data_IF_563619614679
#
_entry.id   IF_563619614679
#
_cell.length_a   1.000
_cell.length_b   1.000
_cell.length_c   1.000
_cell.angle_alpha   90.00
_cell.angle_beta   90.00
_cell.angle_gamma   90.00
#
_symmetry.space_group_name_H-M   'P 1'
#
loop_
_entity.id
_entity.type
_entity.pdbx_description
1 polymer ?
#
# COMPACT_ATOMS: atom_id res chain seq x y z
N UNK A 1 2.85 13.00 41.68
CA UNK A 1 2.28 11.86 42.62
C UNK A 1 2.62 10.92 40.81
N UNK A 2 3.62 11.00 40.32
CA UNK A 2 3.50 10.19 38.85
C UNK A 2 5.44 9.61 38.82
N UNK A 3 6.50 10.61 39.64
CA UNK A 3 7.92 10.52 39.24
C UNK A 3 8.18 8.88 39.99
N UNK A 4 7.11 8.17 41.07
CA UNK A 4 7.42 7.04 41.62
C UNK A 4 7.18 5.86 41.11
N UNK A 5 6.73 5.54 39.83
CA UNK A 5 6.41 4.48 38.68
C UNK A 5 7.74 4.07 37.89
N UNK A 6 8.37 5.25 37.74
CA UNK A 6 9.69 5.13 36.73
C UNK A 6 11.12 4.07 37.51
N UNK A 7 10.63 5.37 38.73
CA UNK A 7 11.92 4.20 39.65
C UNK A 7 11.65 3.40 40.33
N UNK A 8 10.54 2.41 40.46
CA UNK A 8 10.13 1.48 40.67
C UNK A 8 10.58 -0.34 39.55
N UNK A 9 10.31 0.25 38.51
CA UNK A 9 10.88 -0.50 37.59
C UNK A 9 12.44 -0.76 37.51
N UNK A 10 13.18 0.25 38.19
CA UNK A 10 14.58 0.13 38.06
C UNK A 10 15.38 -0.61 39.33
N UNK A 11 14.47 -1.13 40.69
CA UNK A 11 14.77 -2.09 41.36
C UNK A 11 14.48 -3.61 41.36
N UNK A 12 13.78 -4.11 40.67
CA UNK A 12 13.29 -5.42 40.01
C UNK A 12 15.04 -5.91 39.48
N UNK A 13 15.74 -5.49 38.70
CA UNK A 13 17.22 -5.88 38.35
C UNK A 13 17.80 -6.24 39.70
N UNK A 14 17.72 -5.03 40.83
CA UNK A 14 18.47 -5.71 42.31
C UNK A 14 18.26 -6.77 43.14
N UNK A 15 17.07 -7.28 42.91
CA UNK A 15 16.43 -8.71 43.13
C UNK A 15 16.94 -9.68 42.56
N UNK A 16 17.32 -9.86 41.51
CA UNK A 16 18.12 -11.03 40.66
C UNK A 16 19.29 -10.89 41.19
N UNK A 17 19.91 -10.63 41.90
CA UNK A 17 22.07 -10.25 41.93
C UNK A 17 22.48 -11.05 41.85
N UNK A 18 21.41 -12.82 42.53
CA UNK A 18 22.59 -13.85 41.91
C UNK A 18 22.35 -14.60 40.53
N UNK A 19 21.45 -14.30 39.62
CA UNK A 19 21.86 -14.77 38.31
C UNK A 19 22.53 -14.12 37.33
N UNK A 20 23.82 -14.81 36.98
CA UNK A 20 24.26 -14.50 36.48
C UNK A 20 24.26 -14.59 34.80
N UNK A 21 24.03 -13.10 34.43
CA UNK A 21 23.32 -13.12 32.89
C UNK A 21 23.66 -13.75 32.05
N UNK A 22 22.96 -14.53 31.08
CA UNK A 22 23.58 -15.31 30.59
C UNK A 22 23.56 -14.53 29.00
N UNK A 23 25.03 -15.10 28.59
CA UNK A 23 25.08 -14.04 27.07
C UNK A 23 24.15 -13.98 26.30
N UNK A 24 23.94 -13.08 25.55
CA UNK A 24 23.11 -12.98 24.39
C UNK A 24 23.25 -14.24 23.13
N UNK A 25 22.09 -14.86 23.36
CA UNK A 25 22.21 -16.55 22.56
C UNK A 25 22.89 -16.09 21.46
N UNK A 26 23.47 -16.73 20.58
CA UNK A 26 23.76 -16.40 19.11
C UNK A 26 25.17 -15.47 19.22
N UNK A 27 25.60 -14.44 20.09
CA UNK A 27 26.28 -13.34 20.03
C UNK A 27 27.92 -14.14 21.50
N UNK A 28 27.60 -15.41 21.38
CA UNK A 28 28.91 -15.95 22.35
C UNK A 28 30.29 -15.96 21.60
N UNK A 29 29.95 -16.31 20.09
CA UNK A 29 31.32 -16.52 19.33
C UNK A 29 31.60 -15.39 18.70
N UNK A 30 31.24 -13.98 18.97
CA UNK A 30 31.67 -12.75 17.96
C UNK A 30 32.62 -12.22 19.76
N UNK A 31 33.54 -11.77 18.77
CA UNK A 31 34.76 -10.92 19.61
C UNK A 31 34.05 -9.90 20.31
N UNK A 32 34.62 -9.60 21.62
CA UNK A 32 34.15 -8.19 22.22
C UNK A 32 35.21 -7.33 21.40
N UNK A 33 34.43 -5.96 20.76
CA UNK A 33 35.16 -4.92 20.39
C UNK A 33 35.05 -4.03 21.29
N UNK A 34 35.98 -2.93 20.59
CA UNK A 34 36.48 -2.13 21.82
C UNK A 34 34.57 -0.67 21.49
N UNK A 35 35.00 -0.11 22.94
CA UNK A 35 33.69 0.80 22.53
C UNK A 35 33.44 1.62 20.97
N UNK A 36 34.88 2.17 20.82
CA UNK A 36 34.83 2.88 19.63
C UNK A 36 34.54 2.08 18.17
N UNK A 37 35.18 0.99 18.38
CA UNK A 37 34.29 -0.09 17.10
C UNK A 37 33.02 -0.22 17.24
N UNK A 38 32.12 -0.73 18.61
CA UNK A 38 31.29 -0.57 18.52
C UNK A 38 30.08 0.39 18.41
N UNK A 39 30.11 1.26 18.33
CA UNK A 39 29.20 3.19 17.87
C UNK A 39 29.76 3.34 16.36
N UNK A 40 30.64 2.29 15.51
CA UNK A 40 31.01 2.62 13.91
C UNK A 40 29.27 2.14 13.63
N UNK A 41 28.40 1.34 13.66
CA UNK A 41 27.15 1.54 12.95
C UNK A 41 26.06 2.42 13.35
N UNK A 42 25.98 2.88 14.22
CA UNK A 42 24.84 3.60 14.69
C UNK A 42 25.55 5.68 14.46
N UNK A 43 27.07 6.01 14.64
CA UNK A 43 27.79 7.39 15.03
C UNK A 43 27.04 7.95 13.91
N UNK A 44 26.64 7.55 12.80
CA UNK A 44 25.81 8.65 11.88
C UNK A 44 24.40 9.21 12.17
N UNK A 45 23.57 7.87 13.15
CA UNK A 45 22.45 8.39 13.88
C UNK A 45 22.26 9.39 15.17
N UNK A 46 23.50 9.05 15.35
CA UNK A 46 23.79 9.97 16.72
C UNK A 46 24.90 11.16 16.85
N UNK A 47 24.41 12.31 17.39
CA UNK A 47 25.36 13.51 16.87
C UNK A 47 25.79 13.46 18.44
N UNK A 48 27.43 13.63 18.02
CA UNK A 48 28.52 13.96 18.51
C UNK A 48 28.67 12.51 19.34
N UNK A 49 28.17 11.88 18.84
CA UNK A 49 28.42 9.92 18.99
C UNK A 49 30.15 9.47 19.37
N UNK A 50 30.89 10.20 18.63
CA UNK A 50 32.26 10.31 18.70
C UNK A 50 33.21 10.65 19.41
N UNK A 51 32.62 12.03 20.16
CA UNK A 51 33.20 12.87 21.11
C UNK A 51 32.36 12.59 22.62
N UNK A 52 31.13 11.54 22.46
CA UNK A 52 30.95 11.43 23.60
C UNK A 52 31.27 10.29 24.13
N UNK A 53 31.75 8.75 23.14
CA UNK A 53 32.79 8.05 23.44
C UNK A 53 34.19 8.37 23.84
N UNK A 54 34.78 9.16 22.99
CA UNK A 54 36.24 9.56 23.50
C UNK A 54 36.17 10.48 25.09
N UNK A 55 35.37 11.13 25.38
CA UNK A 55 34.27 11.39 26.68
C UNK A 55 34.59 10.46 27.54
N UNK A 56 33.50 9.14 27.36
CA UNK A 56 33.74 8.18 28.19
C UNK A 56 34.92 7.37 28.26
N UNK A 57 35.64 7.13 27.23
CA UNK A 57 36.94 6.32 27.12
C UNK A 57 37.82 6.67 27.81
N UNK A 58 37.65 8.24 28.11
CA UNK A 58 38.77 9.16 28.34
C UNK A 58 38.68 9.26 30.34
N UNK A 59 37.72 9.25 30.76
CA UNK A 59 37.05 8.60 32.17
C UNK A 59 36.99 7.66 32.57
N UNK A 60 37.28 6.97 31.85
CA UNK A 60 36.92 5.45 32.31
C UNK A 60 38.96 4.75 31.73
N UNK A 61 39.70 5.20 32.05
CA UNK A 61 40.96 4.39 31.34
C UNK A 61 41.59 3.38 32.37
N UNK A 62 41.12 4.28 33.88
CA UNK A 62 41.67 3.03 35.02
C UNK A 62 40.37 3.16 36.53
N UNK A 63 39.59 1.89 35.85
CA UNK A 63 37.95 1.84 36.53
C UNK A 63 39.41 0.74 38.07
N UNK A 64 38.37 1.34 38.98
CA UNK A 64 38.76 0.81 40.29
C UNK A 64 37.94 0.14 40.93
N UNK A 65 37.12 -1.15 40.35
CA UNK A 65 35.65 -1.93 40.41
C UNK A 65 36.31 -2.77 39.89
N UNK A 66 36.86 -3.09 39.34
CA UNK A 66 37.69 -4.09 38.41
C UNK A 66 37.02 -4.51 36.85
N UNK A 67 36.39 -3.82 36.75
CA UNK A 67 35.71 -3.26 35.30
C UNK A 67 36.49 -2.96 33.93
N UNK A 68 36.39 -3.35 33.08
CA UNK A 68 37.68 -3.21 31.80
C UNK A 68 37.16 -1.63 31.44
N UNK A 69 38.24 -0.93 31.08
CA UNK A 69 38.12 0.46 30.52
C UNK A 69 36.90 0.51 29.14
N UNK A 70 36.56 -0.29 28.83
CA UNK A 70 35.64 -0.49 27.78
C UNK A 70 33.92 -0.58 28.47
N UNK A 71 33.65 -1.63 29.47
CA UNK A 71 32.97 -1.79 30.35
C UNK A 71 32.21 -0.66 30.90
N UNK A 72 33.88 -0.05 32.02
CA UNK A 72 33.39 0.90 32.97
C UNK A 72 33.16 2.61 31.47
N UNK A 73 33.54 2.31 30.22
CA UNK A 73 33.56 3.59 29.18
C UNK A 73 31.88 3.26 28.93
N UNK A 74 31.40 2.34 28.34
CA UNK A 74 29.56 1.85 28.53
C UNK A 74 28.85 2.28 29.41
N UNK A 75 29.50 2.63 30.54
CA UNK A 75 28.50 2.60 31.83
C UNK A 75 28.39 4.30 31.36
N UNK A 76 29.93 4.80 31.32
CA UNK A 76 30.01 6.22 31.47
C UNK A 76 29.19 6.75 30.28
N UNK A 77 29.06 6.31 29.17
CA UNK A 77 28.35 6.49 28.19
C UNK A 77 26.85 6.67 28.60
N UNK A 78 26.21 5.84 29.06
CA UNK A 78 25.44 5.35 29.21
C UNK A 78 25.09 6.46 30.84
N UNK A 79 25.56 6.78 31.57
CA UNK A 79 25.40 7.73 32.54
C UNK A 79 25.81 9.09 32.17
N UNK A 80 25.82 9.52 31.32
CA UNK A 80 26.30 10.94 30.47
C UNK A 80 25.17 11.45 30.22
N UNK A 81 24.20 12.31 30.67
CA UNK A 81 23.50 12.83 30.84
C UNK A 81 23.62 14.06 29.22
N UNK A 82 22.69 14.07 28.47
CA UNK A 82 23.09 14.71 27.27
C UNK A 82 22.93 16.24 28.09
N UNK A 83 23.82 16.98 28.83
CA UNK A 83 23.85 18.13 29.15
C UNK A 83 22.91 18.71 28.84
N UNK A 84 22.49 19.33 27.51
CA UNK A 84 21.05 20.08 27.06
C UNK A 84 20.75 19.14 25.55
N UNK A 85 19.05 18.67 26.26
CA UNK A 85 18.02 18.35 24.94
C UNK A 85 18.59 19.11 24.09
N UNK A 86 18.75 18.77 22.78
CA UNK A 86 19.39 19.41 21.60
C UNK A 86 18.44 20.37 21.39
N UNK A 87 18.52 21.67 20.97
CA UNK A 87 17.18 22.25 20.39
C UNK A 87 16.32 22.22 18.95
N UNK A 88 16.92 21.42 18.52
CA UNK A 88 17.03 21.15 16.71
C UNK A 88 16.63 19.66 16.71
N UNK A 89 16.50 18.57 17.35
CA UNK A 89 16.18 17.11 16.86
C UNK A 89 14.92 17.08 17.72
N UNK A 90 14.00 17.50 17.01
CA UNK A 90 12.55 16.59 17.19
C UNK A 90 12.85 15.43 17.16
N UNK A 91 10.88 15.06 17.45
CA UNK A 91 10.85 13.91 17.34
C UNK A 91 10.58 13.12 15.88
N UNK A 92 9.99 14.51 15.13
CA UNK A 92 9.52 14.21 13.88
C UNK A 92 11.02 14.70 13.02
N UNK A 93 11.93 14.78 13.12
CA UNK A 93 13.35 14.53 12.40
C UNK A 93 14.37 13.10 12.61
N UNK A 94 13.47 12.19 13.45
CA UNK A 94 14.02 10.80 13.24
C UNK A 94 13.81 9.97 12.24
N UNK A 95 15.04 9.53 11.73
CA UNK A 95 14.94 8.32 10.67
C UNK A 95 14.05 7.51 11.17
N UNK A 96 12.97 6.96 9.83
CA UNK A 96 12.29 5.76 9.89
C UNK A 96 12.16 4.97 10.34
N UNK A 97 13.47 4.58 10.74
CA UNK A 97 13.87 3.41 11.39
C UNK A 97 13.86 3.42 12.93
N UNK A 98 13.46 4.52 13.07
CA UNK A 98 13.87 4.80 14.69
C UNK A 98 12.54 5.44 14.95
N UNK A 99 11.86 5.71 14.15
CA UNK A 99 10.31 5.79 14.17
C UNK A 99 9.54 4.30 14.49
N UNK A 100 9.78 3.31 13.75
CA UNK A 100 9.53 2.15 13.66
C UNK A 100 9.67 1.17 14.52
N UNK A 101 10.90 1.25 15.10
CA UNK A 101 11.25 1.09 16.63
C UNK A 101 10.73 1.37 17.76
N UNK A 102 10.16 2.66 17.45
CA UNK A 102 9.50 3.51 18.69
C UNK A 102 8.41 3.02 18.71
N UNK A 103 7.68 2.45 17.61
CA UNK A 103 6.47 2.77 17.30
C UNK A 103 5.72 1.02 17.28
N UNK A 104 6.78 0.47 16.65
CA UNK A 104 6.68 -1.55 17.34
C UNK A 104 6.99 -1.70 19.32
N UNK A 105 7.27 -0.83 20.14
CA UNK A 105 7.41 -0.98 21.38
C UNK A 105 6.30 -0.26 22.02
N UNK A 106 4.96 0.10 21.32
CA UNK A 106 3.79 0.95 21.71
C UNK A 106 2.66 -0.23 21.03
N UNK A 107 1.64 -0.13 21.78
CA UNK A 107 0.66 -0.69 21.50
C UNK A 107 0.03 0.25 20.22
N UNK A 108 -0.93 -0.19 19.51
CA UNK A 108 -1.74 0.65 18.79
C UNK A 108 -2.56 1.98 19.38
N UNK A 109 -2.89 1.72 20.49
CA UNK A 109 -3.93 2.49 21.62
C UNK A 109 -2.77 3.47 22.40
N UNK A 110 -1.37 3.35 21.96
CA UNK A 110 -0.41 4.24 22.80
C UNK A 110 0.19 5.39 21.98
N UNK A 111 1.03 4.33 20.60
CA UNK A 111 0.83 5.14 19.52
C UNK A 111 0.10 6.19 18.74
N UNK A 112 -0.97 6.27 19.25
CA UNK A 112 -2.48 6.89 18.49
C UNK A 112 -2.22 8.22 19.86
N UNK A 113 -2.80 8.14 21.42
CA UNK A 113 -2.54 8.66 22.45
C UNK A 113 -1.48 10.10 22.38
N UNK A 114 -0.15 8.85 22.33
CA UNK A 114 1.20 9.88 22.37
C UNK A 114 1.61 10.54 21.28
N UNK A 115 1.29 10.04 19.84
CA UNK A 115 1.70 10.73 18.70
C UNK A 115 0.10 11.23 17.95
N UNK A 116 -0.76 11.49 18.53
CA UNK A 116 -1.42 12.65 18.04
C UNK A 116 -1.59 13.48 17.47
N UNK A 117 -0.47 14.34 18.15
CA UNK A 117 -0.19 15.63 17.98
C UNK A 117 1.29 16.16 17.40
N UNK A 118 1.66 14.94 17.02
CA UNK A 118 2.80 14.93 16.10
C UNK A 118 2.82 15.82 15.11
N UNK A 119 3.43 16.37 14.43
CA UNK A 119 2.94 17.47 13.21
C UNK A 119 3.82 16.78 12.04
N UNK A 120 3.64 15.21 11.83
CA UNK A 120 4.55 14.64 10.77
C UNK A 120 3.04 14.30 10.09
N UNK A 121 3.41 14.82 8.96
CA UNK A 121 2.03 14.56 7.59
C UNK A 121 1.56 13.33 7.62
N UNK A 122 3.23 12.33 7.69
CA UNK A 122 2.82 11.07 7.38
C UNK A 122 2.47 10.24 7.90
N UNK A 123 3.02 10.22 9.34
CA UNK A 123 2.74 9.55 10.91
C UNK A 123 0.99 10.20 11.03
N UNK A 124 0.57 11.29 11.02
CA UNK A 124 -0.50 11.92 11.28
C UNK A 124 -1.45 11.60 10.04
N UNK A 125 -1.74 11.34 8.93
CA UNK A 125 -2.26 10.35 8.09
C UNK A 125 -2.95 9.32 8.10
N UNK A 126 -1.39 8.38 8.77
CA UNK A 126 -2.00 6.73 9.02
C UNK A 126 -2.71 6.75 10.50
N UNK A 127 -2.16 8.07 11.63
CA UNK A 127 -3.06 7.67 13.08
C UNK A 127 -4.48 8.59 12.58
N UNK A 128 -5.00 9.32 11.98
CA UNK A 128 -5.99 9.89 11.60
C UNK A 128 -6.72 9.09 10.81
N UNK A 129 -6.20 8.23 9.89
CA UNK A 129 -7.54 7.18 9.41
C UNK A 129 -7.35 5.67 10.14
N UNK A 130 -6.07 5.87 11.03
CA UNK A 130 -6.74 4.88 12.19
C UNK A 130 -7.83 5.05 13.70
N UNK A 131 -7.80 6.41 13.35
CA UNK A 131 -8.94 7.35 14.69
C UNK A 131 -10.21 7.04 14.15
N UNK A 132 -10.30 7.47 12.35
CA UNK A 132 -11.74 6.91 11.80
C UNK A 132 -12.26 5.99 12.29
N UNK A 133 -11.59 5.05 12.28
CA UNK A 133 -12.08 3.44 12.85
C UNK A 133 -12.66 3.52 14.05
N UNK A 134 -11.78 4.43 14.62
CA UNK A 134 -12.35 4.03 16.57
C UNK A 134 -13.43 5.25 16.91
N UNK A 135 -13.74 6.23 16.07
CA UNK A 135 -14.65 7.30 16.66
C UNK A 135 -16.32 7.19 15.82
N UNK A 136 -16.68 5.90 14.74
CA UNK A 136 -18.09 6.04 14.74
C UNK A 136 -18.31 4.43 14.49
N UNK A 137 -18.76 4.85 15.97
CA UNK A 137 -19.83 3.50 16.84
C UNK A 137 -21.38 3.82 15.81
N UNK A 138 -21.57 3.69 14.56
CA UNK A 138 -22.35 4.22 14.15
C UNK A 138 -22.88 3.33 12.43
N UNK A 139 -21.99 3.78 11.40
CA UNK A 139 -21.81 3.59 9.92
C UNK A 139 -20.40 3.42 9.48
N UNK A 140 -19.55 4.34 10.08
CA UNK A 140 -18.40 4.16 9.02
C UNK A 140 -17.78 3.24 8.57
N UNK A 141 -18.01 2.96 7.50
CA UNK A 141 -16.76 1.73 6.57
C UNK A 141 -15.36 1.92 6.81
N UNK A 142 -15.03 1.36 7.34
CA UNK A 142 -13.60 1.12 7.23
C UNK A 142 -12.80 1.30 6.19
N UNK A 143 -12.23 2.49 5.57
CA UNK A 143 -10.98 2.23 4.13
C UNK A 143 -9.49 2.26 4.65
N UNK A 144 -9.25 1.43 4.49
CA UNK A 144 -7.61 2.00 4.91
C UNK A 144 -6.96 1.62 3.31
N UNK A 145 -5.36 2.53 2.93
CA UNK A 145 -4.97 2.49 2.14
C UNK A 145 -3.47 2.84 2.00
N UNK A 146 -2.48 1.69 1.68
CA UNK A 146 -1.19 1.40 1.64
C UNK A 146 -0.76 1.55 0.40
N UNK A 147 -0.72 2.61 -0.27
CA UNK A 147 -0.12 3.35 -1.67
C UNK A 147 1.34 3.62 -1.23
N UNK A 148 1.19 5.00 -0.10
CA UNK A 148 2.29 5.55 -0.39
C UNK A 148 3.29 5.82 1.40
N UNK A 149 2.66 4.46 1.60
CA UNK A 149 3.30 4.05 2.61
C UNK A 149 4.97 3.30 2.72
N UNK A 150 5.88 3.73 3.62
CA UNK A 150 7.27 3.32 4.04
C UNK A 150 7.11 2.25 4.32
N UNK A 151 8.45 1.17 3.19
CA UNK A 151 8.44 -0.28 3.68
C UNK A 151 8.55 -0.29 5.59
N UNK A 152 8.80 0.24 6.33
CA UNK A 152 9.04 -0.14 7.52
C UNK A 152 7.54 0.64 8.02
N UNK A 153 7.26 1.60 7.83
CA UNK A 153 5.19 1.50 7.82
C UNK A 153 4.70 0.61 7.62
N UNK A 154 4.56 0.11 6.56
CA UNK A 154 3.99 -1.40 5.85
C UNK A 154 4.04 -2.41 6.47
N UNK A 155 5.20 -2.56 6.99
CA UNK A 155 5.02 -3.37 7.99
C UNK A 155 4.56 -3.72 9.41
N UNK A 156 4.68 -2.28 10.15
CA UNK A 156 4.08 -1.97 11.11
C UNK A 156 2.77 -1.95 11.03
N UNK A 157 1.60 -1.45 9.60
CA UNK A 157 0.89 -1.27 8.96
C UNK A 157 -0.05 -3.42 9.47
N UNK A 158 0.62 -3.87 8.57
CA UNK A 158 0.33 -5.12 8.39
C UNK A 158 0.19 -5.82 9.95
N UNK A 159 1.25 -5.89 10.67
CA UNK A 159 1.24 -6.27 11.59
C UNK A 159 0.46 -5.61 13.47
N UNK A 160 0.01 -4.86 13.34
CA UNK A 160 -0.76 -3.84 14.48
C UNK A 160 -1.52 -3.46 14.05
N UNK A 161 -1.48 -3.38 12.79
CA UNK A 161 -3.20 -2.32 12.07
C UNK A 161 -3.89 -3.43 12.04
N UNK A 162 -4.20 -3.52 10.61
CA UNK A 162 -4.77 -4.81 10.02
C UNK A 162 -5.21 -6.24 10.72
N UNK A 163 -4.29 -6.93 11.58
CA UNK A 163 -4.30 -7.71 12.68
C UNK A 163 -5.50 -7.60 13.38
N UNK A 164 -5.69 -6.41 13.66
CA UNK A 164 -6.29 -6.10 14.50
C UNK A 164 -8.09 -5.61 14.12
N UNK A 165 -8.06 -5.16 12.97
CA UNK A 165 -9.25 -4.50 12.40
C UNK A 165 -9.82 -5.33 11.20
N UNK A 166 -8.95 -6.17 10.76
CA UNK A 166 -9.20 -7.23 9.11
C UNK A 166 -10.90 -7.15 8.99
N UNK A 167 -11.36 -7.91 10.28
CA UNK A 167 -13.08 -7.74 10.55
C UNK A 167 -14.04 -6.85 10.24
N UNK A 168 -13.28 -5.63 10.01
CA UNK A 168 -13.69 -4.27 10.19
C UNK A 168 -13.46 -3.70 9.04
N UNK A 169 -12.75 -3.90 8.05
CA UNK A 169 -12.20 -3.25 6.77
C UNK A 169 -13.23 -3.47 5.75
N UNK A 170 -13.80 -2.44 5.03
CA UNK A 170 -14.80 -3.04 4.21
C UNK A 170 -13.83 -2.13 2.49
N UNK A 171 -13.06 -1.50 2.87
CA UNK A 171 -12.55 -0.88 1.52
C UNK A 171 -11.08 -0.91 1.84
N UNK A 172 -10.42 -1.81 0.93
CA UNK A 172 -8.37 -1.90 1.26
C UNK A 172 -8.03 -1.53 -0.20
N UNK A 173 -7.07 -0.59 0.02
CA UNK A 173 -6.11 -0.46 -1.28
C UNK A 173 -4.33 -1.03 -0.97
N UNK A 174 -3.76 -2.00 -2.11
CA UNK A 174 -2.78 -2.54 -2.26
C UNK A 174 -1.94 -1.98 -3.06
N UNK A 175 -0.83 -1.24 -3.42
CA UNK A 175 -0.12 -1.13 -4.55
C UNK A 175 1.33 -2.01 -4.31
N UNK A 176 1.70 -1.79 -5.06
CA UNK A 176 3.67 -2.37 -5.23
C UNK A 176 4.34 -1.18 -6.47
N UNK A 177 3.72 0.12 -6.23
CA UNK A 177 3.99 1.47 -7.51
C UNK A 177 5.50 2.27 -6.15
N UNK A 178 5.83 1.97 -5.24
CA UNK A 178 6.32 2.72 -4.28
C UNK A 178 7.36 1.61 -4.15
N UNK A 179 6.48 0.47 -3.34
CA UNK A 179 7.76 -0.87 -2.15
C UNK A 179 7.04 -2.21 -3.36
N UNK A 180 8.46 -2.34 -4.15
CA UNK A 180 8.02 -4.02 -5.07
C UNK A 180 7.60 -4.83 -4.24
N UNK A 181 6.95 -5.84 -4.33
CA UNK A 181 6.42 -6.70 -3.59
C UNK A 181 5.77 -6.89 -2.49
N UNK A 182 5.21 -5.33 -2.23
CA UNK A 182 3.66 -5.26 -0.92
C UNK A 182 2.49 -6.11 -0.96
N UNK A 183 2.12 -6.26 -2.17
CA UNK A 183 0.88 -7.01 -2.31
C UNK A 183 1.23 -8.32 -2.22
N UNK A 184 2.39 -9.09 -2.47
CA UNK A 184 2.86 -10.44 -2.24
C UNK A 184 3.38 -10.66 -0.90
N UNK A 185 3.95 -9.31 -0.36
CA UNK A 185 3.87 -9.71 1.46
C UNK A 185 2.80 -9.58 2.10
N UNK A 186 1.83 -9.13 1.80
CA UNK A 186 0.35 -8.92 2.27
C UNK A 186 -0.40 -10.80 2.41
N UNK A 187 -0.16 -11.15 1.08
CA UNK A 187 -0.93 -12.39 0.85
C UNK A 187 0.08 -13.13 1.38
N UNK A 188 1.13 -13.28 1.78
CA UNK A 188 1.98 -14.20 2.90
C UNK A 188 1.28 -14.46 4.42
N UNK A 189 0.68 -13.03 4.62
CA UNK A 189 -0.12 -13.38 6.05
C UNK A 189 -1.51 -13.51 6.38
N UNK A 190 -2.53 -12.51 5.07
CA UNK A 190 -3.82 -12.97 4.90
C UNK A 190 -4.38 -13.44 3.99
N UNK A 191 -5.33 -14.32 3.96
CA UNK A 191 -6.34 -14.24 2.90
C UNK A 191 -7.62 -12.97 2.67
N UNK A 192 -7.87 -13.35 1.62
CA UNK A 192 -8.70 -11.93 1.53
C UNK A 192 -10.52 -12.76 2.10
N UNK A 193 -10.33 -13.97 2.18
CA UNK A 193 -11.20 -15.18 2.45
C UNK A 193 -11.92 -14.05 4.25
N UNK A 194 -10.53 -14.04 5.24
CA UNK A 194 -10.10 -14.14 6.90
C UNK A 194 -11.62 -12.51 6.33
N UNK A 195 -11.28 -11.28 5.54
CA UNK A 195 -11.63 -9.99 5.19
C UNK A 195 -13.65 -9.93 5.76
N UNK A 196 -14.35 -9.99 6.63
CA UNK A 196 -15.74 -10.82 6.35
C UNK A 196 -16.39 -9.54 5.83
N UNK A 197 -16.05 -8.13 5.91
CA UNK A 197 -17.36 -7.07 5.79
C UNK A 197 -15.97 -6.21 4.17
N UNK A 198 -15.30 -6.70 3.47
CA UNK A 198 -14.15 -6.27 2.83
C UNK A 198 -15.05 -5.92 1.50
N UNK A 199 -15.79 -4.64 1.15
CA UNK A 199 -16.85 -4.98 -0.45
C UNK A 199 -15.61 -4.27 -0.98
N UNK A 200 -15.05 -3.56 -0.94
CA UNK A 200 -13.99 -2.86 -2.18
C UNK A 200 -12.60 -2.98 -1.81
N UNK A 201 -11.63 -3.60 -3.25
CA UNK A 201 -10.51 -4.04 -3.19
C UNK A 201 -10.12 -3.36 -4.34
N UNK A 202 -9.00 -2.13 -4.17
CA UNK A 202 -8.32 -1.72 -5.03
C UNK A 202 -6.82 -2.11 -5.02
N UNK A 203 -6.00 -2.61 -6.66
CA UNK A 203 -5.23 -3.13 -6.32
C UNK A 203 -4.24 -2.81 -7.80
N UNK A 204 -2.72 -1.99 -7.10
CA UNK A 204 -1.92 -0.95 -7.84
C UNK A 204 -0.97 -1.84 -8.52
N UNK A 205 -0.64 -1.99 -9.43
CA UNK A 205 0.47 -2.66 -10.24
C UNK A 205 0.90 -4.12 -9.88
N UNK A 206 -0.41 -4.59 -9.73
CA UNK A 206 -0.34 -5.75 -9.07
C UNK A 206 0.00 -7.19 -10.16
N UNK A 207 0.90 -7.81 -10.18
CA UNK A 207 1.37 -8.50 -11.63
C UNK A 207 0.29 -10.23 -11.33
N UNK A 208 0.46 -10.85 -12.50
CA UNK A 208 -0.35 -11.42 -12.76
C UNK A 208 -0.43 -12.77 -11.38
N UNK A 209 0.98 -13.52 -10.91
CA UNK A 209 0.87 -14.19 -10.02
C UNK A 209 0.23 -13.97 -8.84
N UNK A 210 0.52 -12.57 -8.01
CA UNK A 210 0.04 -12.39 -7.04
C UNK A 210 -1.74 -11.99 -7.45
N UNK A 211 -2.16 -11.86 -8.46
CA UNK A 211 -3.90 -11.66 -9.19
C UNK A 211 -4.35 -13.22 -9.01
N UNK A 212 -3.38 -14.16 -9.55
CA UNK A 212 -3.96 -15.37 -9.66
C UNK A 212 -3.94 -15.60 -8.00
N UNK A 213 -3.63 -15.54 -6.73
CA UNK A 213 -3.84 -16.05 -5.46
C UNK A 213 -4.90 -15.31 -4.65
N UNK A 214 -4.84 -13.82 -5.12
CA UNK A 214 -6.06 -12.85 -5.11
C UNK A 214 -7.64 -13.63 -5.31
N UNK A 215 -7.51 -13.68 -6.88
CA UNK A 215 -9.21 -13.85 -6.84
C UNK A 215 -9.49 -15.25 -6.33
N UNK A 216 -9.16 -16.29 -6.24
CA UNK A 216 -9.51 -17.50 -5.64
C UNK A 216 -10.28 -16.98 -3.99
N UNK A 217 -10.11 -15.62 -3.64
CA UNK A 217 -10.33 -14.96 -1.80
C UNK A 217 -10.96 -14.24 -1.82
N UNK A 218 -12.16 -14.01 -3.57
CA UNK A 218 -12.63 -12.61 -3.80
C UNK A 218 -14.36 -12.86 -3.15
N UNK A 219 -14.63 -13.71 -2.60
CA UNK A 219 -16.13 -14.04 -2.87
C UNK A 219 -17.18 -13.38 -1.80
N UNK A 220 -16.40 -12.28 -1.17
CA UNK A 220 -16.80 -11.08 -0.73
C UNK A 220 -16.84 -9.85 -1.31
N UNK A 221 -15.86 -9.00 -2.03
CA UNK A 221 -15.26 -8.29 -2.86
C UNK A 221 -16.58 -7.85 -4.11
N UNK A 222 -17.59 -6.80 -3.69
CA UNK A 222 -18.33 -6.28 -4.93
C UNK A 222 -17.63 -5.54 -5.60
N UNK A 223 -16.76 -4.72 -5.28
CA UNK A 223 -16.09 -4.15 -6.41
C UNK A 223 -14.18 -4.08 -6.36
N UNK A 224 -14.49 -4.44 -7.42
CA UNK A 224 -12.57 -4.89 -7.62
C UNK A 224 -12.14 -4.59 -8.62
N UNK A 225 -11.16 -2.71 -8.15
CA UNK A 225 -10.37 -2.00 -8.76
C UNK A 225 -9.28 -2.13 -8.94
N UNK A 226 -8.84 -2.43 -10.44
CA UNK A 226 -7.40 -2.87 -10.81
C UNK A 226 -7.13 -1.81 -11.60
N UNK A 227 -5.66 -1.59 -10.93
CA UNK A 227 -4.53 -0.65 -11.93
C UNK A 227 -3.40 -1.15 -12.26
N UNK A 228 -3.24 -1.58 -13.20
CA UNK A 228 -2.01 -1.73 -13.79
C UNK A 228 -1.81 -0.69 -15.04
N UNK A 229 -0.23 -0.17 -15.22
CA UNK A 229 0.51 0.15 -16.35
C UNK A 229 0.10 -0.70 -17.54
N UNK A 230 0.32 -1.73 -17.40
CA UNK A 230 0.85 -2.63 -18.68
C UNK A 230 -0.11 -3.88 -18.20
N UNK A 231 -1.08 -4.46 -18.87
CA UNK A 231 -1.78 -5.27 -18.91
C UNK A 231 -1.27 -6.69 -19.45
N UNK A 232 -0.11 -6.34 -20.38
CA UNK A 232 0.84 -7.65 -21.12
C UNK A 232 0.96 -8.34 -20.03
N UNK A 233 1.34 -7.65 -18.93
CA UNK A 233 2.00 -8.20 -17.48
C UNK A 233 1.24 -9.38 -16.85
N UNK A 234 -0.37 -9.31 -17.46
CA UNK A 234 -1.14 -10.32 -16.80
C UNK A 234 -1.30 -11.44 -17.95
N UNK A 235 -1.29 -12.53 -17.62
CA UNK A 235 -1.60 -13.90 -18.52
C UNK A 235 -2.93 -14.13 -18.85
N UNK A 236 -3.26 -14.37 -20.32
CA UNK A 236 -4.62 -14.68 -21.01
C UNK A 236 -5.55 -15.16 -19.39
N UNK A 237 -5.19 -16.56 -18.98
CA UNK A 237 -5.63 -17.34 -18.09
C UNK A 237 -6.37 -16.38 -16.67
N UNK A 238 -5.42 -14.98 -16.79
CA UNK A 238 -5.48 -14.38 -15.31
C UNK A 238 -6.60 -12.97 -15.54
N UNK A 239 -6.31 -12.44 -17.19
CA UNK A 239 -7.47 -11.76 -17.72
C UNK A 239 -8.99 -12.55 -17.71
N UNK A 240 -9.06 -13.65 -18.02
CA UNK A 240 -10.04 -14.05 -18.09
C UNK A 240 -10.90 -14.59 -17.06
N UNK A 241 -10.05 -14.94 -15.90
CA UNK A 241 -10.64 -14.92 -14.21
C UNK A 241 -10.75 -13.65 -13.79
N UNK A 242 -9.99 -12.49 -14.21
CA UNK A 242 -10.70 -11.18 -13.87
C UNK A 242 -11.99 -11.09 -14.75
N UNK A 243 -12.68 -11.09 -15.62
CA UNK A 243 -13.98 -11.11 -16.44
C UNK A 243 -14.97 -11.95 -15.84
N UNK A 244 -14.29 -13.33 -15.37
CA UNK A 244 -15.76 -14.31 -15.16
C UNK A 244 -15.87 -14.42 -13.11
N UNK A 245 -15.37 -13.12 -12.57
CA UNK A 245 -15.20 -13.03 -11.02
C UNK A 245 -16.87 -12.66 -11.14
N UNK A 246 -17.31 -13.62 -10.10
CA UNK A 246 -18.57 -12.89 -9.72
C UNK A 246 -19.06 -11.55 -9.13
N UNK A 247 -17.75 -11.03 -8.21
CA UNK A 247 -17.82 -9.52 -8.13
C UNK A 247 -18.55 -8.83 -8.90
N UNK A 248 -19.19 -7.96 -8.09
CA UNK A 248 -20.39 -7.02 -9.00
C UNK A 248 -19.71 -5.71 -10.04
N UNK A 249 -19.00 -5.46 -10.24
CA UNK A 249 -17.90 -4.38 -10.49
C UNK A 249 -16.56 -4.18 -10.41
N UNK A 250 -16.19 -4.38 -11.73
CA UNK A 250 -14.77 -4.75 -11.78
C UNK A 250 -14.22 -3.49 -12.63
N UNK A 251 -13.68 -2.44 -11.84
CA UNK A 251 -12.81 -1.43 -12.65
C UNK A 251 -11.45 -1.70 -13.09
N UNK A 252 -11.08 -2.10 -14.31
CA UNK A 252 -9.85 -2.09 -14.48
C UNK A 252 -9.23 -1.27 -15.94
N UNK A 253 -8.10 -0.99 -15.62
CA UNK A 253 -7.43 0.31 -16.26
C UNK A 253 -6.47 0.00 -17.15
N UNK A 254 -6.60 -0.43 -18.18
CA UNK A 254 -5.73 -0.95 -19.16
C UNK A 254 -5.21 -0.40 -20.39
N UNK A 255 -4.12 -0.30 -20.50
CA UNK A 255 -3.51 0.77 -21.11
C UNK A 255 -3.23 0.23 -22.83
N UNK A 256 -3.27 -1.02 -22.94
CA UNK A 256 -3.30 -1.73 -25.04
C UNK A 256 -4.46 -3.29 -24.08
N UNK A 257 -5.03 -3.37 -25.12
CA UNK A 257 -6.32 -4.32 -25.42
C UNK A 257 -6.15 -5.09 -26.18
N UNK A 258 -5.55 -6.47 -26.38
CA UNK A 258 -5.59 -7.28 -27.54
C UNK A 258 -6.94 -7.44 -27.82
N UNK A 259 -7.20 -7.78 -29.21
CA UNK A 259 -8.38 -8.49 -29.58
C UNK A 259 -9.25 -9.81 -29.06
N UNK A 260 -7.80 -10.66 -29.37
CA UNK A 260 -7.76 -11.96 -28.63
C UNK A 260 -8.45 -12.38 -26.96
N UNK A 261 -8.28 -10.96 -26.47
CA UNK A 261 -8.72 -11.24 -24.95
C UNK A 261 -9.98 -10.93 -25.26
N UNK A 262 -11.10 -10.60 -25.99
CA UNK A 262 -12.03 -9.99 -26.03
C UNK A 262 -13.21 -11.22 -26.71
N UNK A 263 -12.37 -11.56 -27.62
CA UNK A 263 -13.34 -12.97 -28.29
C UNK A 263 -13.58 -13.79 -27.63
N UNK A 264 -12.78 -14.38 -26.68
CA UNK A 264 -13.18 -15.06 -25.89
C UNK A 264 -13.68 -15.27 -24.51
N UNK A 265 -14.49 -14.16 -24.46
CA UNK A 265 -15.01 -13.71 -22.68
C UNK A 265 -15.96 -12.71 -23.32
N UNK A 266 -16.85 -13.60 -23.87
CA UNK A 266 -18.49 -12.71 -24.55
C UNK A 266 -19.79 -13.34 -23.38
N UNK A 267 -19.21 -14.03 -21.75
CA UNK A 267 -19.78 -14.02 -20.89
C UNK A 267 -19.70 -13.17 -19.32
N UNK A 268 -18.94 -12.60 -19.37
CA UNK A 268 -18.71 -11.72 -18.42
C UNK A 268 -19.85 -11.09 -17.34
N UNK A 269 -19.62 -10.80 -16.42
CA UNK A 269 -20.81 -10.13 -15.53
C UNK A 269 -20.45 -8.81 -15.05
N UNK A 270 -19.83 -8.51 -15.82
CA UNK A 270 -18.89 -7.15 -15.82
C UNK A 270 -20.16 -6.01 -15.61
N UNK A 271 -20.25 -5.26 -14.87
CA UNK A 271 -21.39 -4.00 -15.10
C UNK A 271 -20.48 -3.13 -15.55
N UNK A 272 -19.10 -2.68 -15.18
CA UNK A 272 -18.81 -1.26 -15.09
C UNK A 272 -17.16 -1.49 -15.83
N UNK A 273 -16.36 -0.58 -16.53
CA UNK A 273 -15.34 -0.98 -17.56
C UNK A 273 -14.84 0.41 -17.59
N UNK A 274 -13.36 0.51 -17.34
CA UNK A 274 -12.68 1.69 -17.63
C UNK A 274 -11.30 1.73 -18.16
N UNK A 275 -11.45 1.75 -19.71
CA UNK A 275 -10.33 1.43 -20.24
C UNK A 275 -9.42 2.81 -20.28
N UNK A 276 -7.76 2.77 -20.02
CA UNK A 276 -7.44 4.30 -20.19
C UNK A 276 -6.88 4.30 -21.48
N UNK A 277 -6.35 3.47 -22.41
CA UNK A 277 -6.65 3.67 -24.08
C UNK A 277 -6.71 2.25 -24.65
N UNK A 278 -7.12 2.75 -25.37
CA UNK A 278 -7.85 1.65 -26.52
C UNK A 278 -8.01 1.89 -28.34
N UNK A 279 -7.73 1.05 -29.29
CA UNK A 279 -8.06 1.01 -30.51
C UNK A 279 -9.66 1.56 -30.93
N UNK A 280 -9.86 1.57 -31.79
CA UNK A 280 -10.91 1.27 -32.43
C UNK A 280 -11.58 0.11 -32.62
N UNK A 281 -10.65 -0.74 -33.24
CA UNK A 281 -11.30 -2.06 -33.03
C UNK A 281 -11.41 -2.97 -31.75
N UNK A 282 -10.57 -2.91 -30.61
CA UNK A 282 -10.97 -2.73 -29.43
C UNK A 282 -12.51 -2.57 -28.70
N UNK A 283 -12.55 -1.31 -29.00
CA UNK A 283 -14.16 -0.99 -28.41
C UNK A 283 -15.14 -1.31 -28.86
N UNK A 284 -14.72 -1.62 -30.56
CA UNK A 284 -16.12 -2.19 -30.80
C UNK A 284 -16.11 -4.24 -30.59
N UNK A 285 -14.71 -4.35 -29.98
CA UNK A 285 -15.39 -5.72 -29.48
C UNK A 285 -15.15 -5.64 -28.36
N UNK A 286 -15.42 -5.21 -27.40
CA UNK A 286 -15.57 -4.75 -26.07
C UNK A 286 -16.71 -4.83 -26.03
N UNK A 287 -17.79 -3.33 -26.75
CA UNK A 287 -19.46 -3.24 -27.05
C UNK A 287 -19.74 -4.53 -27.62
N UNK A 288 -19.36 -5.08 -28.63
CA UNK A 288 -20.29 -6.68 -29.14
C UNK A 288 -19.87 -7.58 -28.26
N UNK A 289 -18.84 -7.90 -27.46
CA UNK A 289 -18.98 -8.95 -26.22
C UNK A 289 -19.26 -9.08 -24.84
N UNK A 290 -19.42 -7.77 -24.00
CA UNK A 290 -19.25 -7.20 -22.88
C UNK A 290 -20.94 -7.27 -22.37
N UNK A 291 -22.15 -8.31 -22.54
CA UNK A 291 -22.96 -8.17 -22.56
C UNK A 291 -24.03 -7.58 -21.30
N UNK A 292 -23.27 -8.11 -20.40
CA UNK A 292 -23.81 -7.21 -19.05
C UNK A 292 -23.50 -5.81 -18.55
N UNK A 293 -22.41 -5.24 -19.40
CA UNK A 293 -21.92 -3.51 -19.20
C UNK A 293 -22.97 -2.79 -19.05
N UNK A 294 -23.09 -1.99 -17.90
CA UNK A 294 -23.85 -0.76 -17.73
C UNK A 294 -23.27 0.33 -17.69
N UNK A 295 -21.87 0.38 -17.57
CA UNK A 295 -21.11 1.42 -17.95
C UNK A 295 -19.82 1.05 -18.19
N UNK A 296 -19.12 1.93 -19.57
CA UNK A 296 -18.11 1.75 -19.91
C UNK A 296 -17.50 3.45 -20.16
N UNK A 297 -16.13 3.80 -19.17
CA UNK A 297 -15.41 5.24 -19.83
C UNK A 297 -14.48 4.33 -20.39
N UNK A 298 -14.04 4.95 -20.93
CA UNK A 298 -13.04 5.29 -22.68
C UNK A 298 -11.94 6.74 -22.08
N UNK A 299 -10.45 6.56 -21.95
CA UNK A 299 -10.04 7.99 -21.37
C UNK A 299 -9.24 8.18 -22.80
N UNK A 300 -8.89 7.29 -23.58
CA UNK A 300 -8.29 7.76 -24.71
C UNK A 300 -8.50 6.67 -25.64
N UNK A 301 -9.42 6.89 -26.78
CA UNK A 301 -9.98 6.10 -27.86
C UNK A 301 -9.03 6.25 -29.10
N UNK A 302 -8.05 5.85 -29.90
CA UNK A 302 -7.34 5.98 -30.94
C UNK A 302 -7.98 5.09 -32.12
N UNK A 303 -7.27 5.75 -32.93
CA UNK A 303 -7.34 4.93 -34.96
C UNK A 303 -6.28 4.11 -34.65
N UNK A 304 -6.68 3.49 -35.38
CA UNK A 304 -5.04 2.32 -35.59
C UNK A 304 -5.34 2.45 -37.40
N UNK A 305 -4.19 2.36 -37.85
CA UNK A 305 -3.77 3.25 -39.03
C UNK A 305 -4.27 1.98 -40.06
N UNK A 306 -4.76 1.16 -39.63
CA UNK A 306 -5.44 -0.58 -40.37
C UNK A 306 -6.47 -0.45 -40.80
N UNK A 307 -7.44 -0.11 -40.04
CA UNK A 307 -8.85 -0.25 -39.62
C UNK A 307 -9.62 0.11 -41.20
N UNK A 308 -9.69 -1.10 -41.96
CA UNK A 308 -10.59 -0.93 -43.09
C UNK A 308 -11.81 -1.18 -42.59
N UNK A 309 -12.81 -0.51 -42.66
CA UNK A 309 -14.25 -0.44 -41.72
C UNK A 309 -15.27 -1.28 -42.44
N UNK A 310 -14.87 -2.48 -43.17
CA UNK A 310 -15.55 -3.14 -44.50
C UNK A 310 -17.10 -3.65 -43.77
N UNK A 311 -16.79 -4.70 -42.82
CA UNK A 311 -17.11 -5.51 -42.04
C UNK A 311 -17.73 -5.57 -40.59
N UNK A 312 -17.17 -4.84 -39.77
CA UNK A 312 -17.39 -4.69 -38.49
C UNK A 312 -18.87 -4.25 -37.99
N UNK A 313 -19.66 -4.95 -38.19
CA UNK A 313 -21.04 -4.76 -37.78
C UNK A 313 -21.31 -4.74 -35.62
N UNK A 314 -21.76 -3.60 -35.30
CA UNK A 314 -21.80 -3.83 -34.12
C UNK A 314 -23.18 -4.75 -33.65
N UNK A 315 -23.42 -5.68 -32.78
CA UNK A 315 -24.10 -6.30 -32.42
C UNK A 315 -25.37 -5.71 -31.88
N UNK A 316 -26.41 -5.38 -32.75
CA UNK A 316 -27.78 -4.56 -31.94
C UNK A 316 -27.88 -4.70 -30.66
N UNK A 317 -27.80 -6.11 -30.14
CA UNK A 317 -27.90 -6.66 -29.13
C UNK A 317 -27.29 -5.99 -27.88
N UNK A 318 -25.80 -5.67 -27.88
CA UNK A 318 -24.89 -5.84 -27.06
C UNK A 318 -24.55 -4.85 -26.77
N UNK A 319 -25.25 -3.20 -27.07
CA UNK A 319 -25.23 -1.73 -26.51
C UNK A 319 -26.57 -1.63 -25.76
N UNK A 320 -27.47 -2.66 -25.99
CA UNK A 320 -28.81 -1.95 -25.04
C UNK A 320 -28.43 -1.70 -23.90
N UNK A 321 -27.58 -2.21 -23.13
CA UNK A 321 -27.65 -2.41 -21.71
C UNK A 321 -26.67 -1.26 -21.44
N UNK A 322 -25.77 -0.83 -21.84
CA UNK A 322 -24.74 0.55 -21.36
C UNK A 322 -26.05 1.84 -21.36
N UNK A 323 -25.83 2.21 -19.85
CA UNK A 323 -26.41 3.13 -19.80
C UNK A 323 -25.50 4.38 -19.63
N UNK A 324 -24.35 4.15 -19.02
CA UNK A 324 -23.66 5.07 -18.83
C UNK A 324 -22.11 5.17 -19.89
N UNK A 325 -22.07 5.84 -21.17
CA UNK A 325 -20.56 6.28 -21.60
C UNK A 325 -20.14 7.72 -21.80
N UNK A 326 -18.56 6.92 -21.19
CA UNK A 326 -17.70 8.47 -21.83
C UNK A 326 -16.27 8.00 -22.54
N UNK A 327 -16.85 8.80 -23.90
CA UNK A 327 -15.16 8.41 -24.53
C UNK A 327 -14.82 9.87 -24.54
N UNK A 328 -13.42 9.40 -25.17
CA UNK A 328 -12.20 10.37 -24.90
C UNK A 328 -11.72 10.14 -26.11
N UNK A 329 -12.15 10.30 -27.63
CA UNK A 329 -11.68 10.41 -28.41
C UNK A 329 -10.79 11.57 -29.03
N UNK A 330 -9.27 10.36 -29.54
CA UNK A 330 -8.12 11.31 -29.72
C UNK A 330 -8.00 11.24 -31.65
N UNK A 331 -8.14 12.28 -31.87
CA UNK A 331 -7.58 12.42 -33.27
C UNK A 331 -9.09 11.09 -34.68
N UNK A 332 -9.69 10.91 -34.05
CA UNK A 332 -10.61 10.16 -34.49
C UNK A 332 -11.75 11.09 -35.33
N UNK A 333 -11.84 10.53 -36.89
CA UNK A 333 -12.38 11.26 -37.68
C UNK A 333 -13.97 11.25 -37.61
N UNK A 334 -14.44 12.60 -37.56
CA UNK A 334 -15.78 12.89 -37.21
C UNK A 334 -16.94 11.83 -37.68
N UNK A 335 -16.91 11.22 -39.16
CA UNK A 335 -17.48 10.22 -39.59
C UNK A 335 -17.88 8.52 -38.91
N UNK A 336 -16.52 8.60 -38.18
CA UNK A 336 -16.45 7.01 -37.60
C UNK A 336 -17.73 7.70 -36.09
N UNK A 337 -17.06 8.56 -35.64
CA UNK A 337 -18.30 8.94 -34.03
C UNK A 337 -19.85 8.82 -34.96
N UNK A 338 -19.89 9.41 -35.90
CA UNK A 338 -21.47 9.67 -36.59
C UNK A 338 -21.85 8.13 -36.52
N UNK A 339 -21.45 7.24 -36.95
CA UNK A 339 -21.26 5.87 -36.99
C UNK A 339 -21.83 5.51 -35.65
N UNK A 340 -20.70 5.37 -34.83
CA UNK A 340 -21.06 5.07 -33.44
C UNK A 340 -22.24 5.37 -32.47
N UNK A 341 -22.60 6.77 -32.65
CA UNK A 341 -23.88 7.64 -32.57
C UNK A 341 -25.30 6.79 -32.72
N UNK A 342 -25.43 6.59 -33.86
CA UNK A 342 -26.45 5.41 -34.21
C UNK A 342 -26.82 4.24 -33.25
N UNK A 343 -25.87 3.85 -32.57
CA UNK A 343 -25.77 2.46 -32.02
C UNK A 343 -26.46 3.14 -30.43
N UNK A 344 -26.12 4.09 -30.00
CA UNK A 344 -26.17 4.68 -28.72
C UNK A 344 -27.62 5.21 -28.38
N UNK A 345 -29.04 5.08 -28.89
CA UNK A 345 -29.61 5.47 -29.09
C UNK A 345 -30.66 4.54 -27.41
N UNK A 346 -30.40 4.16 -26.91
CA UNK A 346 -30.79 3.45 -25.64
C UNK A 346 -29.42 4.29 -24.04
N UNK A 347 -28.79 5.20 -24.25
CA UNK A 347 -27.72 5.40 -23.38
C UNK A 347 -28.59 6.43 -22.80
N UNK A 348 -28.13 6.43 -21.63
CA UNK A 348 -28.60 7.61 -20.53
C UNK A 348 -27.72 8.70 -20.13
N UNK A 349 -26.68 8.17 -20.16
CA UNK A 349 -25.39 9.64 -19.79
C UNK A 349 -24.55 9.28 -20.62
N UNK A 350 -24.47 10.32 -21.71
CA UNK A 350 -23.22 9.96 -22.70
C UNK A 350 -22.23 11.35 -22.68
N UNK A 351 -20.78 10.95 -22.74
CA UNK A 351 -20.05 12.15 -22.28
C UNK A 351 -18.97 11.72 -23.48
N UNK A 352 -19.02 12.65 -23.98
CA UNK A 352 -17.73 12.79 -25.31
C UNK A 352 -16.39 14.03 -25.37
N UNK A 353 -16.07 13.33 -25.00
CA UNK A 353 -14.30 14.41 -25.10
C UNK A 353 -13.75 14.54 -26.87
N UNK A 354 -13.60 15.27 -27.27
CA UNK A 354 -12.72 15.54 -29.10
C UNK A 354 -11.85 16.17 -28.73
N UNK A 355 -10.30 15.54 -28.45
CA UNK A 355 -9.46 16.10 -28.61
C UNK A 355 -8.95 15.85 -30.38
N UNK A 356 -8.82 17.12 -30.94
CA UNK A 356 -8.27 17.47 -32.30
C UNK A 356 -7.06 18.28 -32.02
N UNK A 357 -6.14 18.00 -33.19
CA UNK A 357 -5.28 18.76 -33.83
C UNK A 357 -5.46 20.01 -34.00
N UNK A 358 -6.94 19.58 -35.21
CA UNK A 358 -7.36 20.60 -35.76
C UNK A 358 -8.51 21.87 -35.56
N UNK A 359 -8.33 21.84 -33.77
CA UNK A 359 -9.31 22.70 -33.23
C UNK A 359 -10.52 21.78 -32.85
#
# INVERSE_FOLDING_TARGET
>A
MTESIIFDRFFDAAKDLDQALTHIEGYEKYRLVSLTEAIVPIISLLYNADSMVEIAERNSREPTDGLTSDESGAIHLYRMQCLKPHPKMKLEDLPGELWFLILSYLSPVEVFYEFSDVNNKRIGSILTEMYSIRKKNGSSLLKISLVDIPLFLYQFAILHVISLCYNEIHSLTLSNEQTPDQIKDFLQKYSFKDFKYLKFLCLIKTSSNEFNIIINDLCNVETLDIQSEDINSFDINTVQKIFYSESSIILCYLSEFQEEFILNNSHSSMKELVINSCDYLCFVNVLNHFCSLEKLTINTLLMSSNVILGSNSFKENSILLIKDLKICAHSIPFDYLQRLFRYFENIQIFSLSIVSDQG
#
